data_IF_038042979565
#
_entry.id   IF_038042979565
#
_cell.length_a   1.000
_cell.length_b   1.000
_cell.length_c   1.000
_cell.angle_alpha   90.00
_cell.angle_beta   90.00
_cell.angle_gamma   90.00
#
_symmetry.space_group_name_H-M   'P 1'
#
loop_
_entity.id
_entity.type
_entity.pdbx_description
1 polymer ?
#
# COMPACT_ATOMS: atom_id res chain seq x y z
N UNK A 1 7.25 -3.35 -6.08
CA UNK A 1 5.91 -2.98 -5.47
C UNK A 1 5.97 -3.92 -4.28
N UNK A 2 5.67 -3.90 -3.04
CA UNK A 2 5.84 -4.84 -1.80
C UNK A 2 4.45 -4.34 -1.36
N UNK A 3 3.23 -5.40 -1.55
CA UNK A 3 1.92 -5.13 -0.86
C UNK A 3 1.57 -5.86 0.33
N UNK A 4 0.44 -5.50 0.82
CA UNK A 4 -0.08 -5.43 2.02
C UNK A 4 -0.65 -7.22 1.67
N UNK A 5 -1.32 -7.88 3.28
CA UNK A 5 -1.69 -9.28 2.48
C UNK A 5 -3.16 -9.12 2.11
N UNK A 6 -3.99 -9.58 1.20
CA UNK A 6 -5.05 -9.58 0.76
C UNK A 6 -5.92 -9.42 1.92
N UNK A 7 -6.92 -8.86 1.61
CA UNK A 7 -7.92 -8.88 2.86
C UNK A 7 -9.41 -9.25 2.22
N UNK A 8 -10.16 -10.16 2.93
CA UNK A 8 -11.68 -10.23 2.58
C UNK A 8 -12.62 -10.10 3.27
N UNK A 9 -13.77 -9.19 2.56
CA UNK A 9 -14.71 -8.00 3.22
C UNK A 9 -16.11 -8.99 2.82
N UNK A 10 -17.02 -9.09 3.77
CA UNK A 10 -18.84 -9.00 3.13
C UNK A 10 -19.08 -8.01 2.27
N UNK A 11 -19.34 -8.15 1.69
CA UNK A 11 -19.95 -7.10 0.27
C UNK A 11 -21.20 -7.30 0.01
N UNK A 12 -22.13 -6.33 0.79
CA UNK A 12 -23.50 -6.12 0.46
C UNK A 12 -23.83 -5.40 -1.44
N UNK A 13 -23.84 -6.46 -1.84
CA UNK A 13 -24.12 -5.70 -3.81
C UNK A 13 -25.35 -5.43 -3.86
N UNK A 14 -26.27 -4.97 -2.85
CA UNK A 14 -27.49 -4.25 -3.47
C UNK A 14 -27.39 -2.80 -2.69
N UNK A 15 -26.25 -2.80 -1.85
CA UNK A 15 -26.16 -1.43 -1.65
C UNK A 15 -24.49 -0.57 -1.63
N UNK A 16 -24.42 -1.97 -2.18
CA UNK A 16 -22.19 -1.65 -2.35
C UNK A 16 -21.78 -1.38 -1.47
N UNK A 17 -22.08 -1.78 -0.26
CA UNK A 17 -21.09 -1.27 1.31
C UNK A 17 -20.52 -2.70 1.82
N UNK A 18 -19.13 -2.29 2.68
CA UNK A 18 -18.68 -3.38 2.56
C UNK A 18 -18.50 -3.85 4.02
N UNK A 19 -18.17 -4.77 4.92
CA UNK A 19 -17.65 -4.96 6.56
C UNK A 19 -16.89 -4.49 7.01
N UNK A 20 -17.18 -3.56 7.95
CA UNK A 20 -15.99 -2.89 8.84
C UNK A 20 -15.37 -4.30 8.86
N UNK A 21 -15.53 -5.52 9.21
CA UNK A 21 -14.44 -6.61 9.74
C UNK A 21 -14.23 -7.63 8.82
N UNK A 22 -12.93 -7.75 8.81
CA UNK A 22 -12.40 -8.39 7.17
C UNK A 22 -11.38 -9.47 7.70
N UNK A 23 -11.31 -10.96 6.87
CA UNK A 23 -10.47 -12.00 7.25
C UNK A 23 -9.17 -11.50 6.29
N UNK A 24 -7.68 -11.23 7.12
CA UNK A 24 -6.84 -11.16 6.82
C UNK A 24 -5.81 -11.93 6.17
N UNK A 25 -5.32 -12.63 4.72
CA UNK A 25 -5.03 -13.80 4.35
C UNK A 25 -3.30 -13.60 4.39
N UNK A 26 -2.71 -13.86 5.80
CA UNK A 26 -1.29 -13.52 6.08
C UNK A 26 -0.81 -15.23 5.83
N UNK A 27 -1.66 -16.14 6.33
CA UNK A 27 -1.22 -17.22 5.70
C UNK A 27 -2.56 -18.52 5.33
N UNK A 28 -2.73 -19.73 4.62
CA UNK A 28 -3.75 -20.42 4.81
C UNK A 28 -3.95 -21.22 5.96
N UNK A 29 -5.41 -21.05 6.04
CA UNK A 29 -6.19 -22.01 7.10
C UNK A 29 -6.39 -20.46 7.94
N UNK A 30 -6.41 -19.35 7.66
CA UNK A 30 -6.62 -17.74 8.62
C UNK A 30 -8.49 -18.13 8.88
N UNK A 31 -8.66 -18.04 9.19
CA UNK A 31 -10.17 -17.96 9.91
C UNK A 31 -11.02 -16.77 10.83
N UNK A 32 -12.09 -16.38 10.41
CA UNK A 32 -12.77 -15.35 10.98
C UNK A 32 -14.45 -15.29 10.95
N UNK A 33 -14.72 -14.60 12.04
CA UNK A 33 -16.49 -14.39 11.79
C UNK A 33 -16.62 -13.26 11.65
N UNK A 34 -17.39 -12.86 10.58
CA UNK A 34 -18.09 -11.69 10.37
C UNK A 34 -19.69 -11.56 9.68
N UNK A 35 -20.32 -11.12 10.27
CA UNK A 35 -21.90 -11.27 10.19
C UNK A 35 -22.40 -12.44 10.21
N UNK A 36 -21.86 -13.29 11.43
CA UNK A 36 -22.28 -14.51 10.98
C UNK A 36 -22.28 -15.49 10.24
N UNK A 37 -21.38 -15.01 9.56
CA UNK A 37 -20.50 -16.38 8.33
C UNK A 37 -19.06 -16.35 8.98
N UNK A 38 -18.72 -17.41 9.20
CA UNK A 38 -17.24 -18.01 9.49
C UNK A 38 -16.86 -18.16 8.10
N UNK A 39 -15.59 -16.93 7.86
CA UNK A 39 -14.70 -16.98 6.58
C UNK A 39 -13.42 -18.06 6.82
N UNK A 40 -12.80 -18.94 5.92
CA UNK A 40 -11.93 -19.73 6.29
C UNK A 40 -11.03 -19.62 4.71
N UNK A 41 -9.34 -19.30 4.85
CA UNK A 41 -9.00 -19.04 3.98
C UNK A 41 -8.50 -20.63 3.31
N UNK A 42 -8.81 -21.18 2.63
CA UNK A 42 -8.45 -22.73 2.19
C UNK A 42 -7.11 -22.98 1.23
N UNK A 43 -6.89 -21.75 0.30
CA UNK A 43 -5.85 -21.89 -0.07
C UNK A 43 -5.80 -20.96 -1.10
N UNK A 44 -4.26 -20.01 -0.81
CA UNK A 44 -4.07 -18.80 -1.89
C UNK A 44 -2.80 -19.08 -2.83
N UNK A 45 -3.14 -18.57 -3.59
CA UNK A 45 -2.60 -17.97 -5.25
C UNK A 45 -1.78 -16.23 -4.85
N UNK A 46 -0.57 -16.31 -5.29
CA UNK A 46 -0.27 -14.65 -4.76
C UNK A 46 -0.02 -14.21 -6.69
N UNK A 47 0.09 -15.09 -7.37
CA UNK A 47 -0.37 -14.87 -8.87
C UNK A 47 -1.15 -15.84 -9.41
N UNK A 48 -2.39 -15.27 -9.72
CA UNK A 48 -3.14 -16.16 -9.91
C UNK A 48 -3.71 -16.34 -11.39
N UNK A 49 -4.40 -16.97 -12.27
CA UNK A 49 -5.44 -16.49 -13.61
C UNK A 49 -6.19 -17.84 -13.73
N UNK A 50 -7.26 -17.58 -13.93
CA UNK A 50 -8.16 -18.51 -15.22
C UNK A 50 -8.24 -18.39 -16.16
N UNK A 51 -8.65 -19.91 -16.98
CA UNK A 51 -8.57 -19.92 -17.92
C UNK A 51 -10.10 -19.69 -18.48
N UNK A 52 -11.01 -19.35 -19.44
CA UNK A 52 -11.90 -19.15 -19.46
C UNK A 52 -12.86 -20.34 -19.66
N UNK A 53 -12.46 -21.23 -19.96
CA UNK A 53 -13.42 -22.48 -19.62
C UNK A 53 -13.01 -22.88 -18.73
N UNK A 54 -12.52 -22.53 -17.06
CA UNK A 54 -12.31 -22.82 -15.93
C UNK A 54 -12.62 -22.21 -14.84
N UNK A 55 -13.05 -23.02 -13.91
CA UNK A 55 -13.65 -22.26 -12.75
C UNK A 55 -12.58 -21.92 -11.66
N UNK A 56 -11.77 -22.71 -12.24
CA UNK A 56 -10.56 -22.86 -10.88
C UNK A 56 -9.47 -22.22 -11.03
N UNK A 57 -9.03 -20.75 -10.18
CA UNK A 57 -7.80 -20.49 -10.22
C UNK A 57 -6.88 -21.31 -10.27
N UNK A 58 -5.26 -20.70 -11.12
CA UNK A 58 -4.48 -21.65 -11.43
C UNK A 58 -2.83 -20.59 -11.19
N UNK A 59 -1.97 -21.47 -10.42
CA UNK A 59 -0.56 -20.34 -10.44
C UNK A 59 -0.02 -20.04 -12.00
N UNK A 60 -0.07 -18.28 -12.04
CA UNK A 60 0.25 -18.36 -13.76
C UNK A 60 1.90 -17.84 -12.96
N UNK A 61 2.35 -17.32 -14.15
CA UNK A 61 3.78 -16.13 -14.10
C UNK A 61 3.69 -15.67 -15.31
N UNK A 62 2.78 -14.64 -14.95
CA UNK A 62 2.34 -13.74 -16.47
C UNK A 62 1.83 -12.84 -16.23
N UNK A 63 2.64 -11.50 -16.64
CA UNK A 63 2.05 -10.10 -16.58
C UNK A 63 0.53 -10.01 -16.39
N UNK A 64 -0.16 -9.32 -15.35
CA UNK A 64 -1.28 -8.84 -15.23
C UNK A 64 -2.50 -10.12 -14.28
N UNK A 65 -1.63 -11.06 -13.95
CA UNK A 65 -2.37 -11.76 -12.76
C UNK A 65 -2.53 -11.30 -11.55
N UNK A 66 -3.54 -11.72 -10.78
CA UNK A 66 -3.88 -11.26 -9.41
C UNK A 66 -3.91 -12.54 -8.33
N UNK A 67 -3.76 -11.85 -7.21
CA UNK A 67 -4.01 -12.76 -5.57
C UNK A 67 -5.38 -13.34 -6.19
N UNK A 68 -5.39 -14.25 -5.90
CA UNK A 68 -6.71 -15.35 -5.40
C UNK A 68 -6.89 -16.67 -4.05
N UNK A 69 -7.66 -16.25 -3.37
CA UNK A 69 -8.15 -17.24 -2.40
C UNK A 69 -9.06 -17.65 -2.54
N UNK A 70 -8.73 -19.29 -2.23
CA UNK A 70 -10.25 -20.34 -2.03
C UNK A 70 -10.63 -20.32 -0.49
N UNK A 71 -11.98 -19.69 -0.41
CA UNK A 71 -12.46 -19.76 0.43
C UNK A 71 -13.98 -20.25 0.55
N UNK A 72 -13.85 -20.97 2.12
CA UNK A 72 -15.20 -21.53 2.40
C UNK A 72 -15.91 -20.66 3.56
N UNK A 73 -16.50 -20.47 3.55
CA UNK A 73 -17.76 -19.41 4.12
C UNK A 73 -18.78 -20.10 5.04
N UNK A 74 -18.83 -20.13 6.00
CA UNK A 74 -20.05 -21.13 6.61
C UNK A 74 -20.87 -20.05 7.38
N UNK A 75 -22.25 -20.31 7.53
CA UNK A 75 -23.10 -19.52 8.22
C UNK A 75 -23.18 -20.16 9.66
N UNK A 76 -22.99 -19.51 10.60
CA UNK A 76 -23.40 -20.11 11.61
C UNK A 76 -24.83 -20.69 12.62
N UNK A 77 -25.73 -19.83 11.72
CA UNK A 77 -27.05 -19.66 12.10
C UNK A 77 -27.86 -21.30 11.30
N UNK A 78 -27.55 -20.95 10.23
CA UNK A 78 -28.06 -22.26 9.08
C UNK A 78 -27.20 -23.71 9.12
N UNK A 79 -25.94 -23.38 9.33
CA UNK A 79 -25.19 -24.07 9.01
C UNK A 79 -24.54 -24.58 7.38
N UNK A 80 -25.41 -23.47 6.68
CA UNK A 80 -24.77 -23.57 5.20
C UNK A 80 -23.49 -23.76 4.94
N UNK A 81 -23.14 -24.20 3.83
CA UNK A 81 -21.39 -24.19 3.73
C UNK A 81 -21.31 -23.43 2.32
N UNK A 82 -20.77 -22.82 1.91
CA UNK A 82 -20.37 -22.05 0.43
C UNK A 82 -18.52 -22.22 0.23
N UNK A 83 -18.35 -22.59 -0.97
CA UNK A 83 -16.84 -23.03 -1.31
C UNK A 83 -16.67 -22.21 -2.90
N UNK A 84 -15.92 -21.50 -2.67
CA UNK A 84 -15.43 -20.75 -4.31
C UNK A 84 -13.56 -19.70 -3.95
N UNK A 85 -13.54 -19.51 -5.45
CA UNK A 85 -12.73 -18.60 -5.14
C UNK A 85 -12.99 -16.90 -5.42
N UNK A 86 -12.18 -16.78 -4.98
CA UNK A 86 -12.52 -15.27 -4.60
C UNK A 86 -11.22 -14.36 -5.08
N UNK A 87 -11.33 -13.22 -6.11
CA UNK A 87 -10.12 -12.70 -6.45
C UNK A 87 -10.10 -10.94 -6.56
N UNK A 88 -9.21 -10.15 -6.37
CA UNK A 88 -9.52 -8.68 -6.96
C UNK A 88 -9.70 -8.55 -8.07
N UNK A 89 -9.15 -8.93 -9.24
CA UNK A 89 -8.69 -9.10 -10.61
C UNK A 89 -7.58 -7.97 -10.53
N UNK A 90 -7.33 -7.74 -11.93
CA UNK A 90 -6.47 -7.18 -12.35
C UNK A 90 -6.85 -5.85 -13.77
N UNK A 91 -5.91 -5.56 -14.31
CA UNK A 91 -5.92 -4.99 -15.67
C UNK A 91 -6.29 -5.83 -16.86
N UNK A 92 -6.57 -7.16 -16.80
CA UNK A 92 -6.68 -8.09 -17.84
C UNK A 92 -7.75 -9.51 -16.81
N UNK A 93 -7.65 -9.47 -15.92
CA UNK A 93 -9.09 -10.34 -15.47
C UNK A 93 -10.06 -9.71 -14.75
N UNK A 94 -11.33 -9.69 -14.80
CA UNK A 94 -12.42 -9.48 -13.87
C UNK A 94 -11.90 -9.85 -12.32
N UNK A 95 -12.29 -8.98 -11.39
CA UNK A 95 -13.08 -9.50 -9.75
C UNK A 95 -13.71 -10.77 -10.00
N UNK A 96 -13.26 -11.42 -9.17
CA UNK A 96 -14.09 -12.82 -8.86
C UNK A 96 -14.31 -12.93 -7.19
N UNK A 97 -16.12 -13.22 -6.86
CA UNK A 97 -16.36 -13.15 -5.61
C UNK A 97 -17.05 -14.25 -5.69
N UNK A 98 -17.58 -14.67 -4.20
CA UNK A 98 -17.71 -15.93 -3.76
C UNK A 98 -19.27 -15.31 -3.05
N UNK A 99 -20.29 -15.22 -3.66
CA UNK A 99 -22.21 -15.64 -3.13
C UNK A 99 -22.34 -16.17 -2.17
N UNK A 100 -22.81 -15.69 -1.26
CA UNK A 100 -23.25 -16.17 -0.32
C UNK A 100 -24.84 -16.13 0.08
N UNK A 101 -25.65 -15.20 -0.60
CA UNK A 101 -26.87 -14.90 -0.67
C UNK A 101 -26.78 -14.35 -2.06
N UNK A 102 -28.62 -14.23 -2.85
CA UNK A 102 -28.60 -12.90 -3.58
C UNK A 102 -27.89 -11.71 -3.26
N UNK A 103 -27.49 -11.12 -2.10
CA UNK A 103 -27.21 -9.35 -1.74
C UNK A 103 -26.11 -9.56 -1.22
N UNK A 104 -25.26 -10.51 -1.05
CA UNK A 104 -24.36 -11.06 0.44
C UNK A 104 -22.71 -11.75 -0.27
N UNK A 105 -21.96 -10.94 -0.48
CA UNK A 105 -20.52 -11.82 -2.15
C UNK A 105 -19.69 -11.49 -0.49
N UNK A 106 -18.53 -12.85 -0.78
CA UNK A 106 -17.07 -12.37 0.14
C UNK A 106 -16.37 -11.40 -1.40
N UNK A 107 -15.28 -10.59 -0.80
CA UNK A 107 -15.30 -9.57 -2.03
C UNK A 107 -13.52 -10.03 -1.55
N UNK A 108 -12.79 -9.02 -2.24
CA UNK A 108 -11.03 -8.98 -2.25
C UNK A 108 -11.03 -7.39 -3.20
N UNK A 109 -10.92 -6.34 -2.06
CA UNK A 109 -10.34 -5.21 -2.72
C UNK A 109 -8.64 -5.20 -3.37
N UNK A 110 -8.87 -4.90 -4.14
CA UNK A 110 -7.36 -4.24 -4.53
C UNK A 110 -6.04 -4.05 -3.65
N UNK A 111 -5.41 -5.13 -3.47
CA UNK A 111 -4.22 -5.04 -2.35
C UNK A 111 -3.70 -3.55 -1.97
N UNK A 112 -3.53 -2.79 -1.23
CA UNK A 112 -2.97 -1.78 -0.91
C UNK A 112 -0.95 -1.93 -1.00
N UNK A 113 -0.43 -1.10 -1.26
CA UNK A 113 1.01 -0.92 -1.59
C UNK A 113 1.19 -0.58 -0.18
N UNK A 114 2.52 -1.76 0.18
CA UNK A 114 3.46 -1.61 1.71
C UNK A 114 4.45 -0.61 0.68
N UNK A 115 5.10 -0.82 -0.21
CA UNK A 115 5.99 0.60 -0.28
C UNK A 115 6.68 0.16 -1.98
N UNK A 116 6.61 1.68 -1.96
CA UNK A 116 6.76 1.92 -3.92
C UNK A 116 8.52 2.57 -3.75
N UNK A 117 9.17 1.05 -4.32
CA UNK A 117 10.25 1.08 -5.37
C UNK A 117 10.90 1.31 -6.78
N UNK A 118 11.21 2.64 -6.89
CA UNK A 118 11.68 2.73 -8.50
C UNK A 118 13.61 2.54 -8.67
N UNK A 119 13.91 1.45 -9.34
CA UNK A 119 15.08 1.21 -10.00
C UNK A 119 15.14 1.99 -10.96
N UNK A 120 16.56 2.92 -11.25
CA UNK A 120 17.16 3.84 -12.11
C UNK A 120 18.15 3.79 -12.17
N UNK A 121 18.89 3.83 -13.73
CA UNK A 121 19.78 3.81 -13.84
C UNK A 121 20.07 5.34 -13.92
N UNK A 122 20.66 6.30 -13.60
CA UNK A 122 20.98 7.54 -14.06
C UNK A 122 22.51 7.69 -15.20
N UNK A 123 22.98 8.28 -16.00
CA UNK A 123 23.81 8.29 -17.30
C UNK A 123 24.03 9.63 -16.82
N UNK A 124 25.01 9.83 -15.96
CA UNK A 124 25.40 11.47 -16.23
C UNK A 124 26.47 12.22 -17.89
N UNK A 125 27.11 13.19 -17.41
CA UNK A 125 27.38 13.36 -18.71
C UNK A 125 28.92 12.86 -19.34
N UNK A 126 29.40 12.64 -18.17
CA UNK A 126 30.52 11.85 -18.34
C UNK A 126 30.61 10.66 -18.72
N UNK A 127 29.51 10.02 -19.30
CA UNK A 127 29.35 8.47 -19.57
C UNK A 127 28.85 7.39 -18.09
N UNK A 128 29.40 8.50 -17.49
CA UNK A 128 29.35 7.08 -16.15
C UNK A 128 27.89 6.99 -15.29
N UNK A 129 27.73 5.60 -15.16
CA UNK A 129 25.79 5.11 -14.97
C UNK A 129 26.09 5.25 -13.64
N UNK A 130 24.81 5.61 -12.58
CA UNK A 130 24.80 5.15 -11.39
C UNK A 130 23.55 4.68 -11.11
N UNK A 131 22.89 3.18 -10.32
CA UNK A 131 22.07 2.70 -10.41
C UNK A 131 21.50 3.49 -8.50
N UNK A 132 20.35 3.61 -9.05
CA UNK A 132 19.59 4.12 -7.66
C UNK A 132 18.36 3.53 -7.23
N UNK A 133 17.87 3.35 -5.81
CA UNK A 133 16.65 3.19 -5.28
C UNK A 133 16.19 4.11 -4.64
N UNK A 134 14.62 4.70 -5.38
CA UNK A 134 14.35 5.99 -5.34
C UNK A 134 12.92 5.45 -4.47
N UNK A 135 12.69 5.85 -3.22
CA UNK A 135 11.24 5.75 -2.64
C UNK A 135 10.66 6.84 -2.57
N UNK A 136 9.24 7.02 -2.04
CA UNK A 136 8.19 7.79 -1.21
C UNK A 136 8.97 8.45 -0.25
N UNK A 137 9.64 9.89 -0.24
CA UNK A 137 10.20 10.44 0.62
C UNK A 137 11.88 10.25 0.75
N UNK A 138 12.08 9.20 -0.40
CA UNK A 138 13.60 8.99 -0.34
C UNK A 138 13.90 8.92 -1.50
N UNK A 139 14.31 10.10 -2.10
CA UNK A 139 14.57 11.12 -3.38
C UNK A 139 16.60 10.46 -3.70
N UNK A 140 16.74 9.73 -4.82
CA UNK A 140 18.23 10.25 -5.11
C UNK A 140 18.56 11.48 -5.19
N UNK A 141 20.10 11.11 -4.99
CA UNK A 141 20.57 12.78 -5.46
C UNK A 141 21.93 12.31 -5.80
N UNK A 142 21.75 12.97 -6.70
CA UNK A 142 22.79 13.19 -8.72
C UNK A 142 23.29 14.75 -8.40
N UNK A 143 24.77 14.98 -7.85
CA UNK A 143 25.58 15.97 -8.11
C UNK A 143 24.18 17.04 -7.39
N UNK A 144 24.05 17.98 -7.88
CA UNK A 144 22.99 19.03 -7.49
C UNK A 144 21.67 18.80 -7.85
N UNK A 145 21.20 17.72 -8.32
CA UNK A 145 19.70 17.14 -8.65
C UNK A 145 19.62 16.35 -7.18
N UNK A 146 17.96 16.54 -7.10
CA UNK A 146 17.39 15.20 -6.52
C UNK A 146 16.01 14.71 -7.26
N UNK A 147 16.15 13.81 -7.32
CA UNK A 147 15.04 12.46 -8.42
C UNK A 147 14.48 12.26 -7.35
N UNK A 148 13.04 12.84 -7.06
CA UNK A 148 11.47 12.09 -6.32
C UNK A 148 10.68 11.23 -6.93
N UNK A 149 10.16 9.92 -6.41
CA UNK A 149 9.31 9.80 -7.36
C UNK A 149 8.12 10.05 -6.75
N UNK A 150 6.60 10.58 -8.12
CA UNK A 150 6.38 11.69 -7.76
C UNK A 150 4.12 10.73 -8.11
N UNK A 151 4.62 9.82 -9.10
CA UNK A 151 3.54 8.55 -9.25
C UNK A 151 3.87 7.32 -10.06
N UNK A 152 3.15 6.70 -10.72
CA UNK A 152 3.25 5.28 -11.10
C UNK A 152 1.61 5.18 -11.74
N UNK A 153 1.87 4.28 -12.53
CA UNK A 153 0.53 3.75 -13.52
C UNK A 153 -0.53 2.82 -12.41
N UNK A 154 -1.46 3.74 -11.53
CA UNK A 154 -1.99 3.09 -10.92
C UNK A 154 -2.90 2.07 -11.48
N UNK A 155 -3.49 2.22 -12.52
CA UNK A 155 -4.29 1.03 -13.67
C UNK A 155 -3.51 -0.64 -13.48
N UNK A 156 -2.87 0.03 -13.83
CA UNK A 156 -1.79 -1.97 -13.50
C UNK A 156 -1.52 -2.04 -12.11
N UNK A 157 -1.35 -1.54 -11.14
CA UNK A 157 -0.62 -1.57 -9.83
C UNK A 157 0.72 -1.94 -9.75
N UNK A 158 0.51 -3.31 -9.23
CA UNK A 158 2.53 -4.05 -9.22
C UNK A 158 3.30 -4.28 -10.56
N UNK A 159 1.82 -4.35 -11.76
CA UNK A 159 2.65 -4.35 -13.42
C UNK A 159 2.76 -3.51 -13.79
N UNK A 160 2.93 -2.09 -12.70
CA UNK A 160 3.31 -1.09 -13.57
C UNK A 160 5.10 -1.03 -13.97
N UNK A 161 5.11 -1.14 -15.23
CA UNK A 161 6.30 -0.16 -15.89
C UNK A 161 6.44 1.00 -15.96
N UNK A 162 6.02 2.03 -15.37
CA UNK A 162 6.07 3.38 -15.92
C UNK A 162 5.89 3.94 -14.09
N UNK A 163 7.23 4.73 -14.15
CA UNK A 163 6.92 5.47 -13.15
C UNK A 163 7.23 7.23 -13.45
N UNK A 164 6.73 7.84 -12.81
CA UNK A 164 7.17 9.44 -12.94
C UNK A 164 7.97 10.01 -12.11
N UNK A 165 8.99 10.31 -12.66
CA UNK A 165 10.38 11.08 -11.71
C UNK A 165 9.95 12.38 -12.00
N UNK A 166 10.64 13.39 -10.52
CA UNK A 166 10.75 15.02 -10.86
C UNK A 166 11.91 15.17 -10.59
N UNK A 167 12.60 15.77 -11.53
CA UNK A 167 14.02 16.06 -11.31
C UNK A 167 14.20 17.53 -10.69
N UNK A 168 14.38 17.79 -9.63
CA UNK A 168 14.25 19.04 -9.08
C UNK A 168 16.15 19.62 -8.53
N UNK A 169 16.52 20.80 -9.12
CA UNK A 169 17.74 21.23 -8.80
C UNK A 169 17.60 23.08 -7.61
N UNK A 170 17.66 22.30 -6.51
CA UNK A 170 17.23 23.53 -5.61
C UNK A 170 18.85 23.54 -4.80
N UNK A 171 19.28 25.03 -5.39
CA UNK A 171 20.36 25.57 -5.04
C UNK A 171 20.22 26.34 -4.12
N UNK A 172 18.82 26.66 -3.02
CA UNK A 172 18.54 27.24 -2.04
C UNK A 172 18.85 26.30 -0.61
N UNK A 173 18.28 24.74 -1.11
CA UNK A 173 18.05 24.09 -0.25
C UNK A 173 18.98 24.27 1.21
N UNK A 174 20.48 24.08 0.91
CA UNK A 174 21.15 24.90 1.99
C UNK A 174 21.18 25.82 2.54
N UNK A 175 21.20 27.21 2.37
CA UNK A 175 20.83 28.07 3.02
C UNK A 175 19.26 28.30 3.58
N UNK A 176 18.42 27.94 2.94
CA UNK A 176 17.01 27.84 4.19
C UNK A 176 17.47 26.48 5.11
N UNK A 177 17.68 25.24 4.91
CA UNK A 177 18.33 24.62 5.81
C UNK A 177 19.35 25.37 7.37
N UNK A 178 20.21 26.06 6.61
CA UNK A 178 20.63 26.89 7.71
C UNK A 178 20.01 28.30 8.53
N UNK A 179 19.37 28.80 7.99
CA UNK A 179 18.18 29.98 8.09
C UNK A 179 17.41 29.11 9.22
N UNK A 180 16.74 27.71 9.05
CA UNK A 180 15.82 27.30 9.48
C UNK A 180 16.61 26.68 10.90
N UNK A 181 17.77 26.31 11.17
CA UNK A 181 18.47 25.98 12.23
C UNK A 181 18.88 27.47 13.49
N UNK A 182 19.36 28.34 12.49
CA UNK A 182 19.38 29.56 13.40
C UNK A 182 18.70 29.83 13.92
N UNK A 183 17.19 30.24 13.23
CA UNK A 183 16.40 31.01 13.59
C UNK A 183 15.26 29.76 14.82
N UNK A 184 15.59 28.43 14.79
CA UNK A 184 15.63 27.06 16.03
C UNK A 184 16.31 27.57 17.35
N UNK A 185 17.52 27.64 17.08
CA UNK A 185 18.71 28.32 17.99
C UNK A 185 18.22 29.83 18.59
N UNK A 186 18.27 30.70 17.68
CA UNK A 186 17.63 31.85 18.31
C UNK A 186 16.23 31.68 19.46
N UNK A 187 15.65 30.81 18.98
CA UNK A 187 14.14 30.84 19.51
C UNK A 187 14.44 30.10 21.12
N UNK A 188 15.42 29.06 20.77
CA UNK A 188 15.87 28.26 22.27
C UNK A 188 16.50 29.55 23.43
N UNK A 189 17.73 30.11 22.60
CA UNK A 189 18.19 31.41 23.60
C UNK A 189 16.93 32.22 23.93
N UNK A 190 16.11 32.47 23.23
CA UNK A 190 15.50 33.36 24.03
C UNK A 190 14.74 33.09 24.59
N UNK A 191 14.15 32.09 24.78
CA UNK A 191 13.06 31.24 25.70
C UNK A 191 14.15 30.95 27.11
N UNK A 192 15.53 30.04 26.84
CA UNK A 192 16.24 30.29 27.76
C UNK A 192 16.76 31.54 28.56
N UNK A 193 16.79 32.64 28.18
CA UNK A 193 17.16 33.94 28.59
C UNK A 193 15.75 34.33 29.09
N UNK A 194 14.72 34.40 28.47
CA UNK A 194 13.47 35.05 29.00
C UNK A 194 13.07 34.53 30.99
N UNK A 195 13.60 33.51 30.74
CA UNK A 195 13.05 32.58 32.26
C UNK A 195 13.83 33.12 33.27
N UNK A 196 15.62 33.03 32.89
CA UNK A 196 16.64 33.39 33.69
C UNK A 196 16.24 35.11 33.99
N UNK A 197 15.44 36.21 33.21
CA UNK A 197 15.13 37.44 33.73
C UNK A 197 14.65 37.21 34.65
N UNK A 198 12.94 36.23 35.07
CA UNK A 198 12.14 36.15 35.72
C UNK A 198 12.49 36.31 36.87
N UNK A 199 13.35 35.09 37.25
CA UNK A 199 13.87 34.46 38.37
C UNK A 199 14.51 35.64 39.18
N UNK A 200 15.64 36.17 38.54
CA UNK A 200 16.47 37.31 38.92
C UNK A 200 15.84 38.73 39.65
N UNK A 201 14.32 38.86 39.22
CA UNK A 201 13.46 39.83 39.49
C UNK A 201 12.68 39.39 40.70
N UNK A 202 12.25 37.99 41.03
CA UNK A 202 11.81 37.35 42.27
C UNK A 202 12.72 37.61 43.26
N UNK A 203 13.85 37.35 43.15
CA UNK A 203 15.24 37.43 44.44
C UNK A 203 15.47 38.71 44.80
N UNK A 204 14.83 40.02 44.05
CA UNK A 204 15.61 41.00 44.77
C UNK A 204 14.06 41.98 45.29
N UNK A 205 13.19 40.90 45.47
CA UNK A 205 11.35 41.61 45.88
C UNK A 205 11.41 40.95 47.60
#
# INVERSE_FOLDING_TARGET
MDEYPPKLYLLNTATETSSRDFLSVEEVGATTTIDGWELSAVQYLDMAGRMPEQSDFIEMNHVGVAPAVLVRAKNIRSGEQREGWVSCGSFIFEPSYLFLTDNLAVAMPRREAKRYLSRVEVMKESGEKENFNIEVNHPARVGAWRIYQVGYDTARGRWSATSVLECVRDGWYSAVHIALWTMLAAGVVMFATAGGRKRRKEEKR
#
